data_IF_436666618795
#
_entry.id   IF_436666618795
#
_cell.length_a   1.000
_cell.length_b   1.000
_cell.length_c   1.000
_cell.angle_alpha   90.00
_cell.angle_beta   90.00
_cell.angle_gamma   90.00
#
_symmetry.space_group_name_H-M   'P 1'
#
loop_
_entity.id
_entity.type
_entity.pdbx_description
1 polymer ?
#
# COMPACT_ATOMS: atom_id res chain seq x y z
N UNK A 1 72.27 44.52 30.91
CA UNK A 1 72.40 43.79 29.85
C UNK A 1 70.57 43.37 29.46
N UNK A 2 70.57 43.52 28.40
CA UNK A 2 69.16 42.64 27.72
C UNK A 2 67.99 41.89 28.68
N UNK A 3 67.01 42.33 29.08
CA UNK A 3 66.06 41.77 28.08
C UNK A 3 65.82 40.21 28.12
N UNK A 4 64.08 39.59 27.90
CA UNK A 4 62.91 40.11 28.03
C UNK A 4 62.31 38.72 28.48
N UNK A 5 60.89 38.74 28.62
CA UNK A 5 60.15 37.63 29.10
C UNK A 5 60.42 36.87 29.89
N UNK A 6 59.09 36.19 30.76
CA UNK A 6 57.87 36.79 30.94
C UNK A 6 57.14 35.68 32.08
N UNK A 7 56.69 35.88 33.13
CA UNK A 7 56.41 34.35 34.03
C UNK A 7 54.51 34.27 33.57
N UNK A 8 54.53 33.23 32.77
CA UNK A 8 53.52 32.37 32.50
C UNK A 8 53.45 30.77 32.37
N UNK A 9 53.86 30.09 33.09
CA UNK A 9 54.11 28.56 33.26
C UNK A 9 54.01 28.38 34.62
N UNK A 10 53.03 28.04 35.78
CA UNK A 10 53.14 28.40 37.42
C UNK A 10 51.48 27.36 37.53
N UNK A 11 50.56 27.50 36.52
CA UNK A 11 49.11 27.75 36.71
C UNK A 11 48.28 26.63 35.35
N UNK A 12 49.05 25.80 34.64
CA UNK A 12 48.63 24.65 33.73
C UNK A 12 48.56 23.16 34.69
N UNK A 13 49.43 23.20 35.65
CA UNK A 13 49.21 21.65 36.07
C UNK A 13 48.14 21.41 37.09
N UNK A 14 46.99 22.15 36.77
CA UNK A 14 45.59 21.95 38.10
C UNK A 14 44.77 22.17 37.22
N UNK A 15 44.67 21.51 35.65
CA UNK A 15 43.11 21.37 35.29
C UNK A 15 43.49 20.18 34.34
N UNK A 16 43.92 18.91 34.61
CA UNK A 16 43.70 18.18 33.55
C UNK A 16 43.51 16.69 34.47
N UNK A 17 42.66 16.45 35.25
CA UNK A 17 41.39 15.78 35.98
C UNK A 17 39.97 16.02 35.69
N UNK A 18 39.18 17.35 34.80
CA UNK A 18 38.41 17.30 34.39
C UNK A 18 38.92 15.75 33.31
N UNK A 19 38.34 14.69 33.78
CA UNK A 19 37.22 13.64 32.87
C UNK A 19 36.52 14.53 32.16
N UNK A 20 36.72 15.14 30.89
CA UNK A 20 35.82 14.81 29.57
C UNK A 20 35.26 13.44 29.59
N UNK A 21 33.96 12.89 29.96
CA UNK A 21 33.42 11.95 29.34
C UNK A 21 33.00 12.63 28.00
N UNK A 22 34.21 12.24 27.03
CA UNK A 22 33.76 12.09 25.89
C UNK A 22 33.11 10.38 25.77
N UNK A 23 31.80 10.77 25.98
CA UNK A 23 30.83 9.42 25.51
C UNK A 23 31.35 8.79 24.42
N UNK A 24 32.40 7.52 24.13
CA UNK A 24 32.09 7.21 23.35
C UNK A 24 31.43 6.23 23.05
N UNK A 25 30.72 6.22 21.47
CA UNK A 25 29.72 5.78 20.52
C UNK A 25 28.85 5.64 21.61
N UNK A 26 27.36 6.13 21.38
CA UNK A 26 25.96 5.77 21.83
C UNK A 26 25.40 4.74 21.16
N UNK A 27 25.71 3.47 21.48
CA UNK A 27 25.48 1.86 21.74
C UNK A 27 24.01 2.14 21.58
N UNK A 28 23.29 2.50 19.82
CA UNK A 28 21.92 2.82 19.77
C UNK A 28 20.64 1.51 20.22
N UNK A 29 20.26 1.52 20.84
CA UNK A 29 19.16 0.22 20.63
C UNK A 29 17.61 0.29 19.92
N UNK A 30 17.67 -0.81 19.54
CA UNK A 30 16.18 -0.97 18.57
C UNK A 30 15.32 -0.52 19.47
N UNK A 31 14.99 -0.50 21.05
CA UNK A 31 13.82 0.03 21.70
C UNK A 31 13.68 1.92 21.50
N UNK A 32 14.91 2.32 20.95
CA UNK A 32 14.79 3.60 21.04
C UNK A 32 14.94 4.02 19.41
N UNK A 33 14.55 3.41 18.72
CA UNK A 33 14.19 3.75 17.40
C UNK A 33 12.56 3.74 17.31
N UNK A 34 12.34 5.28 16.70
CA UNK A 34 11.07 6.05 16.82
C UNK A 34 10.13 5.49 16.09
N UNK A 35 10.66 4.94 14.86
CA UNK A 35 9.99 4.81 13.50
C UNK A 35 9.97 2.89 12.79
N UNK A 36 9.91 1.67 13.98
CA UNK A 36 10.07 0.58 13.53
C UNK A 36 8.76 0.36 12.91
N UNK A 37 7.78 0.89 12.39
CA UNK A 37 6.43 0.06 11.74
C UNK A 37 6.50 0.97 10.25
N UNK A 38 7.39 1.91 9.96
CA UNK A 38 7.18 2.06 8.68
C UNK A 38 7.64 1.37 7.57
N UNK A 39 8.15 0.39 7.82
CA UNK A 39 8.84 -0.90 6.63
C UNK A 39 8.16 -1.78 6.54
N UNK A 40 6.84 -1.78 7.04
CA UNK A 40 5.90 -3.07 7.14
C UNK A 40 5.03 -2.93 6.11
N UNK A 41 5.27 -2.01 4.83
CA UNK A 41 4.48 -2.18 3.46
C UNK A 41 3.14 -1.92 3.84
N UNK A 42 2.43 -2.69 3.15
CA UNK A 42 0.99 -2.64 3.27
C UNK A 42 0.33 -2.72 4.42
N UNK A 43 1.30 -3.50 5.64
CA UNK A 43 0.73 -3.50 6.89
C UNK A 43 1.36 -2.50 7.36
N UNK A 44 1.61 -1.41 6.97
CA UNK A 44 2.49 -0.31 7.97
C UNK A 44 1.08 0.45 8.26
N UNK A 45 0.67 0.65 9.55
CA UNK A 45 -0.67 1.62 10.34
C UNK A 45 -0.32 2.78 10.13
N UNK A 46 -1.61 3.47 9.41
CA UNK A 46 -1.53 4.72 9.03
C UNK A 46 -0.75 6.00 9.94
N UNK A 47 -1.45 6.05 11.03
CA UNK A 47 -0.72 7.15 11.90
C UNK A 47 0.64 7.50 11.64
N UNK A 48 1.53 6.15 11.68
CA UNK A 48 3.21 6.32 11.50
C UNK A 48 3.38 7.13 10.60
N UNK A 49 3.30 6.67 9.19
CA UNK A 49 3.80 7.38 7.69
C UNK A 49 2.52 8.87 7.58
N UNK A 50 2.07 8.97 8.32
CA UNK A 50 0.85 10.71 7.83
C UNK A 50 -0.02 11.39 9.10
N UNK A 51 0.32 10.44 10.32
CA UNK A 51 -0.60 11.11 11.53
C UNK A 51 -0.17 12.24 11.94
N UNK A 52 1.17 12.81 11.41
CA UNK A 52 2.05 13.58 12.41
C UNK A 52 3.56 13.08 13.27
N UNK A 53 3.85 13.97 13.24
CA UNK A 53 5.73 14.14 13.85
C UNK A 53 5.65 13.62 15.39
N UNK A 54 5.76 12.18 15.48
CA UNK A 54 6.13 11.74 16.71
C UNK A 54 8.44 12.11 16.98
N UNK A 55 8.99 12.14 17.46
CA UNK A 55 10.42 13.36 18.18
C UNK A 55 11.19 12.62 17.45
N UNK A 56 11.61 11.66 15.96
CA UNK A 56 12.00 10.75 15.07
C UNK A 56 13.75 11.37 15.63
N UNK A 57 14.08 10.29 16.25
CA UNK A 57 15.74 10.02 15.86
C UNK A 57 15.67 8.81 14.98
N UNK A 58 17.13 8.82 14.03
CA UNK A 58 17.20 7.38 13.17
C UNK A 58 17.99 6.98 14.23
N UNK A 59 17.85 5.62 14.08
CA UNK A 59 18.85 4.66 14.62
C UNK A 59 19.89 4.15 13.50
N UNK A 60 20.98 4.45 13.38
CA UNK A 60 22.09 3.82 12.49
C UNK A 60 22.05 2.37 13.10
N UNK A 61 22.68 1.80 12.69
CA UNK A 61 23.11 0.42 13.11
C UNK A 61 23.04 0.13 14.55
N UNK A 62 21.93 0.07 15.19
CA UNK A 62 21.47 0.01 15.92
C UNK A 62 22.13 -2.19 16.52
N UNK A 63 21.36 -2.01 18.32
CA UNK A 63 21.69 -3.99 18.59
C UNK A 63 20.52 -4.12 19.28
N UNK A 64 20.05 -5.40 19.53
CA UNK A 64 19.25 -5.88 20.92
C UNK A 64 19.95 -5.98 22.13
N UNK A 65 19.60 -4.69 22.57
CA UNK A 65 19.74 -4.10 23.78
C UNK A 65 18.83 -5.28 25.06
N UNK A 66 19.82 -4.87 25.88
CA UNK A 66 18.74 -6.03 27.36
C UNK A 66 17.15 -5.59 27.63
N UNK A 67 16.90 -4.15 26.85
CA UNK A 67 15.66 -3.71 26.90
C UNK A 67 15.19 -4.02 25.91
N UNK A 68 15.51 -4.50 25.10
CA UNK A 68 15.14 -5.31 23.35
C UNK A 68 14.40 -6.34 24.16
N UNK A 69 15.67 -7.83 24.53
CA UNK A 69 15.22 -8.61 24.96
C UNK A 69 14.12 -8.86 26.64
N UNK A 70 13.97 -7.61 27.16
CA UNK A 70 12.82 -7.67 28.25
C UNK A 70 11.72 -7.49 27.45
N UNK A 71 11.20 -6.22 26.64
CA UNK A 71 10.18 -5.90 26.12
C UNK A 71 9.82 -7.23 25.22
N UNK A 72 10.64 -7.96 24.61
CA UNK A 72 10.69 -9.56 24.28
C UNK A 72 10.01 -10.48 25.06
N UNK A 73 10.36 -11.03 26.32
CA UNK A 73 10.27 -11.61 27.47
C UNK A 73 8.62 -11.36 28.05
N UNK A 74 8.13 -10.20 27.98
CA UNK A 74 7.23 -9.69 27.91
C UNK A 74 6.09 -9.69 26.77
N UNK A 75 6.55 -9.83 26.14
CA UNK A 75 5.63 -9.87 24.50
C UNK A 75 4.33 -11.07 24.99
N UNK A 76 3.77 -10.77 24.30
CA UNK A 76 2.51 -11.51 23.89
C UNK A 76 1.61 -11.50 22.34
N UNK A 77 1.46 -12.26 22.15
CA UNK A 77 0.31 -11.75 20.65
C UNK A 77 -0.73 -10.86 20.97
N UNK A 78 -1.09 -9.94 20.57
CA UNK A 78 -2.38 -9.19 20.86
C UNK A 78 -3.31 -9.95 20.42
N UNK A 79 -4.56 -9.59 20.94
CA UNK A 79 -6.29 -10.64 20.82
C UNK A 79 -6.55 -9.97 19.57
N UNK A 80 -6.23 -9.26 18.77
CA UNK A 80 -6.48 -8.87 17.31
C UNK A 80 -6.07 -9.87 16.68
N UNK A 81 -4.61 -10.49 17.09
CA UNK A 81 -3.79 -11.23 16.11
C UNK A 81 -4.37 -12.94 15.82
N UNK A 82 -5.43 -13.04 16.37
CA UNK A 82 -6.56 -14.22 16.77
C UNK A 82 -6.72 -15.03 15.23
N UNK A 83 -6.79 -16.06 14.70
CA UNK A 83 -7.26 -16.20 13.10
C UNK A 83 -9.16 -16.22 12.84
N UNK A 84 -9.57 -16.15 14.21
CA UNK A 84 -10.83 -16.29 14.13
C UNK A 84 -11.44 -14.19 14.16
N UNK A 85 -10.46 -13.86 14.13
CA UNK A 85 -10.48 -12.25 13.94
C UNK A 85 -9.64 -11.61 12.64
N UNK A 86 -8.77 -12.48 11.62
CA UNK A 86 -8.51 -12.00 10.70
C UNK A 86 -8.99 -11.06 9.14
N UNK A 87 -10.28 -10.99 9.44
CA UNK A 87 -10.71 -9.81 8.81
C UNK A 87 -11.97 -8.53 9.91
N UNK A 88 -11.73 -8.79 11.29
CA UNK A 88 -11.64 -8.16 11.61
C UNK A 88 -11.57 -7.04 12.17
N UNK A 89 -11.64 -5.94 12.01
CA UNK A 89 -10.99 -3.94 12.09
C UNK A 89 -10.71 -3.99 13.13
N UNK A 90 -9.36 -3.68 13.89
CA UNK A 90 -8.92 -3.29 14.79
C UNK A 90 -9.32 -2.38 15.65
N UNK A 91 -8.77 -1.53 16.60
CA UNK A 91 -9.24 -0.87 17.21
C UNK A 91 -8.47 0.40 17.26
N UNK A 92 -6.95 0.02 16.21
CA UNK A 92 -6.71 1.00 15.55
C UNK A 92 -6.67 1.88 14.32
N UNK A 93 -7.33 0.19 13.72
CA UNK A 93 -8.04 0.56 12.05
C UNK A 93 -9.26 1.67 12.30
N UNK A 94 -10.36 1.54 13.17
CA UNK A 94 -11.40 1.93 13.74
C UNK A 94 -10.70 3.75 13.75
N UNK A 95 -9.97 4.18 14.94
CA UNK A 95 -9.35 5.40 14.87
C UNK A 95 -8.29 6.20 13.91
N UNK A 96 -8.07 5.07 13.01
CA UNK A 96 -7.22 5.60 11.68
C UNK A 96 -7.77 6.41 10.91
N UNK A 97 -9.46 5.86 10.99
CA UNK A 97 -10.64 5.94 10.24
C UNK A 97 -11.37 7.10 10.75
N UNK A 98 -11.14 6.93 11.82
CA UNK A 98 -12.14 8.78 12.19
C UNK A 98 -11.19 9.41 12.41
N UNK A 99 -9.71 9.16 12.84
CA UNK A 99 -9.20 10.63 12.71
C UNK A 99 -8.94 10.90 10.87
N UNK A 100 -8.76 9.74 9.97
CA UNK A 100 -8.68 10.59 8.76
C UNK A 100 -9.84 11.45 8.19
N UNK A 101 -11.18 10.95 8.67
CA UNK A 101 -12.10 11.90 8.64
C UNK A 101 -12.03 13.23 8.86
N UNK A 102 -11.94 13.46 10.24
CA UNK A 102 -11.47 14.55 10.97
C UNK A 102 -10.53 15.52 10.35
N UNK A 103 -9.03 14.66 9.68
CA UNK A 103 -8.54 15.47 9.32
C UNK A 103 -8.93 16.34 7.30
N UNK A 104 -9.81 15.44 7.22
CA UNK A 104 -10.48 15.88 5.82
C UNK A 104 -11.53 17.13 6.12
N UNK A 105 -12.05 16.51 7.09
CA UNK A 105 -12.94 18.22 7.82
C UNK A 105 -12.38 19.46 8.15
N UNK A 106 -10.85 19.49 8.65
CA UNK A 106 -9.69 20.63 8.88
C UNK A 106 -9.80 20.87 7.59
N UNK A 107 -9.22 19.87 6.88
CA UNK A 107 -8.70 20.34 5.54
C UNK A 107 -9.63 21.08 4.55
N UNK A 108 -11.45 20.29 4.65
CA UNK A 108 -12.28 21.03 3.41
C UNK A 108 -13.30 21.48 4.46
N UNK A 109 -12.86 22.39 5.28
CA UNK A 109 -13.99 22.60 6.08
C UNK A 109 -15.67 22.92 5.30
N UNK A 110 -15.39 23.90 3.96
CA UNK A 110 -16.82 23.93 3.32
C UNK A 110 -17.69 23.16 2.58
N UNK A 111 -16.89 21.91 2.62
CA UNK A 111 -17.40 20.51 2.06
C UNK A 111 -18.16 19.48 3.27
N UNK A 112 -16.73 19.64 3.55
CA UNK A 112 -17.41 18.19 4.93
C UNK A 112 -17.35 18.59 6.31
N UNK A 113 -17.46 20.14 6.82
CA UNK A 113 -18.76 20.29 7.84
C UNK A 113 -19.99 21.04 7.46
N UNK A 114 -21.00 19.25 7.91
CA UNK A 114 -21.81 19.55 7.58
C UNK A 114 -23.07 20.60 8.97
N UNK A 115 -23.72 21.25 8.06
CA UNK A 115 -25.17 21.39 9.72
C UNK A 115 -25.74 20.26 9.33
N UNK A 116 -26.47 19.56 10.79
CA UNK A 116 -27.70 18.39 10.52
C UNK A 116 -28.24 18.67 9.42
N UNK A 117 -28.84 19.84 8.89
CA UNK A 117 -29.92 19.47 7.81
C UNK A 117 -29.09 19.31 7.16
N UNK A 118 -27.49 18.68 6.39
CA UNK A 118 -27.64 18.82 4.88
C UNK A 118 -26.90 17.18 4.84
N UNK A 119 -26.59 16.56 5.85
CA UNK A 119 -26.31 15.01 6.34
C UNK A 119 -27.63 14.10 5.74
N UNK A 120 -27.27 14.27 4.45
CA UNK A 120 -28.68 13.21 3.70
C UNK A 120 -27.98 12.62 2.62
N UNK A 121 -28.71 11.64 2.40
CA UNK A 121 -28.21 10.79 0.79
C UNK A 121 -28.29 11.65 -0.65
N UNK A 122 -28.65 12.61 -0.21
CA UNK A 122 -28.54 13.40 -1.71
C UNK A 122 -27.80 14.31 -1.72
N UNK A 123 -26.62 14.32 -0.49
CA UNK A 123 -25.11 14.82 -0.43
C UNK A 123 -24.35 14.36 -0.18
N UNK A 124 -24.48 13.24 0.34
CA UNK A 124 -23.40 12.13 1.15
C UNK A 124 -23.52 10.55 0.39
N UNK A 125 -22.91 9.78 -0.22
CA UNK A 125 -23.01 8.53 -0.57
C UNK A 125 -21.72 7.51 -0.08
N UNK A 126 -22.25 6.70 0.22
CA UNK A 126 -21.65 5.89 0.93
C UNK A 126 -21.56 4.36 0.07
N UNK A 127 -20.32 3.71 0.23
CA UNK A 127 -20.42 2.15 -0.72
C UNK A 127 -19.19 1.48 -0.24
N UNK A 128 -19.60 -0.02 0.13
CA UNK A 128 -18.52 -0.75 0.32
C UNK A 128 -19.14 -2.26 0.88
N UNK A 129 -18.21 -3.09 -0.10
CA UNK A 129 -18.45 -4.31 -0.27
C UNK A 129 -17.99 -4.96 0.77
N UNK A 130 -16.46 -5.10 1.56
CA UNK A 130 -16.10 -6.19 2.68
C UNK A 130 -15.53 -5.19 3.78
N UNK A 131 -15.05 -3.74 3.34
CA UNK A 131 -14.66 -2.71 4.56
C UNK A 131 -15.54 -2.09 5.25
N UNK A 132 -17.24 -2.45 5.62
CA UNK A 132 -17.86 -2.14 5.78
C UNK A 132 -17.71 -0.91 7.75
N UNK A 133 -16.96 -1.77 8.65
CA UNK A 133 -16.47 -1.63 9.82
C UNK A 133 -16.11 -0.14 9.40
N UNK A 134 -14.85 -0.53 8.45
CA UNK A 134 -13.90 1.04 8.08
C UNK A 134 -14.80 2.11 7.79
N UNK A 135 -15.29 2.02 6.82
CA UNK A 135 -16.49 3.12 6.10
C UNK A 135 -17.78 3.22 7.32
N UNK A 136 -18.13 2.33 8.20
CA UNK A 136 -19.23 3.55 9.56
C UNK A 136 -18.04 3.84 10.06
N UNK A 137 -17.05 3.83 11.02
CA UNK A 137 -15.88 4.63 11.65
C UNK A 137 -15.55 5.84 10.75
N UNK A 138 -15.15 6.09 9.84
CA UNK A 138 -15.22 6.91 8.61
C UNK A 138 -16.53 7.91 8.62
N UNK A 139 -17.29 7.32 8.34
CA UNK A 139 -18.84 7.88 8.79
C UNK A 139 -18.84 8.84 10.09
N UNK A 140 -18.76 7.45 11.34
CA UNK A 140 -18.43 8.49 12.91
C UNK A 140 -17.38 9.42 12.92
N UNK A 141 -16.66 9.16 11.98
CA UNK A 141 -15.42 10.46 12.10
C UNK A 141 -16.04 11.86 11.36
N UNK A 142 -17.09 11.82 10.37
CA UNK A 142 -17.44 13.04 10.30
C UNK A 142 -18.78 13.50 10.46
N UNK A 143 -19.69 12.47 11.28
CA UNK A 143 -20.78 13.10 11.66
C UNK A 143 -21.49 12.81 13.03
N UNK A 144 -20.25 12.17 13.64
CA UNK A 144 -20.40 11.53 14.92
C UNK A 144 -21.42 10.18 15.25
N UNK A 145 -21.89 9.58 14.20
CA UNK A 145 -22.97 8.29 13.81
C UNK A 145 -21.88 7.35 12.99
N UNK A 146 -21.98 6.18 13.40
CA UNK A 146 -21.90 5.43 12.65
C UNK A 146 -23.10 4.90 11.33
N UNK A 147 -24.08 5.09 11.62
CA UNK A 147 -25.39 4.92 10.31
C UNK A 147 -26.00 6.54 10.31
N UNK A 148 -25.05 7.44 9.80
CA UNK A 148 -25.31 8.91 9.57
C UNK A 148 -26.40 9.16 7.82
N UNK A 149 -25.46 7.83 7.06
CA UNK A 149 -26.10 7.61 6.18
C UNK A 149 -26.22 6.44 5.73
N UNK A 150 -27.78 6.01 5.26
CA UNK A 150 -27.34 4.48 4.61
C UNK A 150 -26.25 4.06 3.65
N UNK A 151 -26.00 3.36 3.76
CA UNK A 151 -24.96 2.84 2.10
C UNK A 151 -25.55 2.29 1.43
N UNK A 152 -25.09 2.33 -0.07
CA UNK A 152 -25.61 1.48 -0.90
C UNK A 152 -25.27 0.61 -1.16
N UNK A 153 -25.90 -0.55 -1.64
CA UNK A 153 -26.16 -2.28 -1.64
C UNK A 153 -25.02 -2.29 -3.18
N UNK A 154 -23.81 -2.99 -2.86
CA UNK A 154 -22.86 -3.78 -3.30
C UNK A 154 -23.63 -5.43 -3.82
N UNK A 155 -23.38 -4.98 -5.35
CA UNK A 155 -23.58 -6.41 -5.99
C UNK A 155 -22.63 -7.96 -5.50
N UNK A 156 -23.28 -9.26 -5.37
CA UNK A 156 -22.08 -10.10 -5.34
C UNK A 156 -21.10 -10.22 -6.55
N UNK A 157 -21.13 -9.55 -7.38
CA UNK A 157 -20.27 -9.41 -8.29
C UNK A 157 -20.44 -7.84 -8.51
N UNK A 158 -19.00 -7.63 -7.51
CA UNK A 158 -18.56 -6.16 -7.63
C UNK A 158 -17.76 -6.07 -8.91
N UNK A 159 -18.34 -5.65 -9.81
CA UNK A 159 -17.21 -5.41 -10.97
C UNK A 159 -16.41 -3.73 -10.85
N UNK A 160 -16.84 -3.24 -9.87
CA UNK A 160 -15.95 -1.89 -9.77
C UNK A 160 -15.31 -1.88 -8.44
N UNK A 161 -15.90 -2.17 -7.23
CA UNK A 161 -14.91 -2.00 -6.11
C UNK A 161 -13.43 -3.51 -5.91
N UNK A 162 -14.36 -4.54 -6.93
CA UNK A 162 -13.41 -5.89 -6.82
C UNK A 162 -13.27 -6.09 -8.28
N UNK A 163 -12.93 -5.33 -9.14
CA UNK A 163 -13.30 -6.03 -10.33
C UNK A 163 -12.26 -7.51 -10.75
N UNK A 164 -11.08 -6.91 -10.27
CA UNK A 164 -10.29 -7.97 -10.00
C UNK A 164 -10.32 -9.63 -9.95
N UNK A 165 -11.34 -9.71 -8.74
CA UNK A 165 -12.14 -11.31 -7.96
C UNK A 165 -12.98 -11.64 -9.08
N UNK A 166 -13.38 -10.55 -10.28
CA UNK A 166 -14.14 -11.18 -11.16
C UNK A 166 -14.01 -11.10 -12.47
N UNK A 167 -12.05 -11.47 -12.67
CA UNK A 167 -11.35 -11.55 -13.40
C UNK A 167 -10.94 -12.53 -13.73
N UNK A 168 -11.83 -13.12 -14.50
CA UNK A 168 -10.99 -14.76 -14.96
C UNK A 168 -9.39 -14.76 -15.21
N UNK A 169 -8.89 -14.03 -16.37
CA UNK A 169 -7.31 -13.86 -16.89
C UNK A 169 -6.90 -12.87 -15.45
N UNK A 170 -7.17 -12.57 -14.81
CA UNK A 170 -6.12 -11.79 -13.59
C UNK A 170 -6.05 -13.53 -12.52
N UNK A 171 -7.13 -14.08 -12.01
CA UNK A 171 -6.69 -15.55 -11.27
C UNK A 171 -6.27 -16.43 -12.11
N UNK A 172 -6.51 -16.59 -13.19
CA UNK A 172 -6.27 -17.77 -14.01
C UNK A 172 -4.59 -17.54 -15.10
N UNK A 173 -4.43 -16.42 -15.00
CA UNK A 173 -3.42 -16.13 -15.73
C UNK A 173 -2.18 -16.85 -15.63
N UNK A 174 -1.49 -17.82 -16.70
CA UNK A 174 -0.67 -18.64 -16.34
C UNK A 174 0.85 -17.90 -15.96
N UNK A 175 0.75 -17.03 -15.82
CA UNK A 175 2.02 -15.93 -15.57
C UNK A 175 1.58 -15.10 -14.30
N UNK A 176 0.83 -16.22 -13.56
CA UNK A 176 0.53 -16.22 -12.25
C UNK A 176 1.78 -17.82 -12.40
N UNK A 177 2.87 -17.15 -12.35
CA UNK A 177 3.95 -18.04 -12.38
C UNK A 177 4.18 -18.55 -11.15
N UNK A 178 3.84 -19.83 -10.64
CA UNK A 178 4.24 -20.55 -8.94
C UNK A 178 5.13 -19.23 -8.40
N UNK A 179 4.62 -19.06 -7.15
CA UNK A 179 5.18 -17.94 -6.37
C UNK A 179 7.10 -17.97 -7.01
N UNK A 180 7.61 -18.85 -6.48
CA UNK A 180 9.04 -19.42 -6.88
C UNK A 180 9.37 -19.23 -8.37
N UNK A 181 8.92 -18.74 -9.11
CA UNK A 181 9.64 -17.52 -10.50
C UNK A 181 9.44 -16.36 -11.11
N UNK A 182 9.00 -15.48 -9.80
CA UNK A 182 8.47 -14.40 -9.51
C UNK A 182 10.16 -13.49 -9.32
N UNK A 183 9.71 -12.13 -9.70
CA UNK A 183 10.98 -11.01 -9.21
C UNK A 183 10.47 -11.11 -7.68
N UNK A 184 9.62 -11.58 -7.02
CA UNK A 184 9.67 -11.94 -5.74
C UNK A 184 10.80 -12.89 -5.34
N UNK A 185 10.30 -14.41 -6.21
CA UNK A 185 11.25 -15.27 -5.49
C UNK A 185 12.98 -15.47 -5.95
N UNK A 186 12.79 -14.60 -6.69
CA UNK A 186 14.16 -14.59 -7.66
C UNK A 186 15.08 -13.60 -6.29
N UNK A 187 14.24 -12.42 -5.97
CA UNK A 187 14.96 -11.81 -4.50
C UNK A 187 14.86 -12.40 -3.00
N UNK A 188 13.97 -13.69 -3.40
CA UNK A 188 14.37 -14.62 -1.81
C UNK A 188 15.05 -15.38 -1.72
N UNK A 189 15.23 -15.47 -3.01
CA UNK A 189 17.08 -16.74 -3.76
C UNK A 189 18.52 -15.84 -3.46
N UNK A 190 17.83 -13.99 -3.66
CA UNK A 190 18.92 -13.21 -3.51
C UNK A 190 19.53 -13.21 -2.62
N UNK A 191 20.82 -12.29 -2.49
CA UNK A 191 22.41 -12.42 -1.51
C UNK A 191 21.26 -11.67 -0.22
N UNK A 192 20.54 -10.06 -0.71
CA UNK A 192 20.06 -9.38 0.25
C UNK A 192 19.34 -9.96 1.79
N UNK A 193 18.12 -10.73 0.60
CA UNK A 193 17.56 -11.43 1.50
C UNK A 193 17.79 -12.29 2.17
N UNK A 194 18.70 -13.67 1.76
CA UNK A 194 19.27 -14.23 2.49
C UNK A 194 20.44 -13.96 3.09
N UNK A 195 21.29 -12.83 3.38
CA UNK A 195 21.68 -12.32 4.23
C UNK A 195 21.29 -12.26 5.18
N UNK A 196 19.83 -11.63 5.33
CA UNK A 196 19.21 -11.21 6.42
C UNK A 196 18.54 -12.47 7.37
N UNK A 197 18.45 -12.84 6.69
CA UNK A 197 17.61 -14.92 7.27
C UNK A 197 18.47 -15.36 7.96
N UNK A 198 20.24 -15.20 7.15
CA UNK A 198 21.20 -15.85 8.00
C UNK A 198 21.61 -15.00 9.27
N UNK A 199 21.61 -13.51 9.42
CA UNK A 199 21.79 -13.19 10.02
C UNK A 199 20.76 -13.34 11.52
N UNK A 200 19.43 -13.42 11.62
CA UNK A 200 18.35 -13.03 11.91
C UNK A 200 18.53 -14.57 13.01
N UNK A 201 18.32 -15.76 12.07
CA UNK A 201 18.50 -16.70 12.52
C UNK A 201 19.72 -17.33 13.43
N UNK A 202 20.73 -16.40 13.23
CA UNK A 202 21.93 -16.88 14.54
C UNK A 202 21.50 -16.77 15.34
N UNK A 203 20.75 -15.90 15.75
CA UNK A 203 20.62 -15.70 17.48
C UNK A 203 19.61 -16.46 18.36
N UNK A 204 20.91 -17.08 19.04
CA UNK A 204 21.04 -18.64 20.04
C UNK A 204 19.51 -18.21 20.68
N UNK A 205 18.97 -17.13 21.07
CA UNK A 205 17.21 -17.37 21.40
C UNK A 205 16.37 -15.84 21.34
N UNK A 206 14.80 -16.40 20.79
CA UNK A 206 14.07 -15.88 20.27
C UNK A 206 13.05 -14.45 21.26
N UNK A 207 12.91 -13.41 20.71
CA UNK A 207 12.26 -12.36 19.36
C UNK A 207 11.37 -11.54 19.51
N UNK A 208 11.48 -10.31 19.66
CA UNK A 208 10.24 -9.33 19.29
C UNK A 208 10.58 -8.69 17.72
N UNK A 209 9.48 -8.63 16.66
CA UNK A 209 10.45 -9.05 15.85
C UNK A 209 10.33 -7.24 15.37
N UNK A 210 10.89 -6.24 15.92
CA UNK A 210 11.03 -5.00 15.75
C UNK A 210 12.29 -4.64 16.03
N UNK A 211 12.90 -5.03 17.29
CA UNK A 211 14.37 -5.20 17.49
C UNK A 211 15.33 -6.16 17.44
N UNK A 212 14.64 -6.53 16.28
CA UNK A 212 15.69 -7.93 15.73
C UNK A 212 16.16 -7.36 14.59
N UNK A 213 15.63 -6.68 13.79
CA UNK A 213 16.10 -6.01 12.51
C UNK A 213 16.34 -4.64 12.56
N UNK A 214 17.94 -4.43 12.36
CA UNK A 214 17.97 -3.22 11.76
C UNK A 214 17.19 -2.28 10.69
N UNK A 215 17.53 -1.22 10.46
CA UNK A 215 15.92 -0.38 9.55
C UNK A 215 16.84 -1.09 8.03
N UNK A 216 17.90 -1.25 7.87
CA UNK A 216 18.31 -1.93 6.52
C UNK A 216 17.94 -3.05 6.02
N UNK A 217 17.88 -4.15 7.16
CA UNK A 217 16.95 -5.30 7.09
C UNK A 217 15.31 -4.94 7.03
N UNK A 218 14.77 -3.88 7.39
CA UNK A 218 13.50 -3.56 7.51
C UNK A 218 13.41 -3.39 6.27
N UNK A 219 14.10 -2.51 5.44
CA UNK A 219 13.86 -1.89 4.16
C UNK A 219 14.07 -3.56 2.93
N UNK A 220 14.57 -4.09 3.51
CA UNK A 220 15.00 -5.47 2.77
C UNK A 220 13.65 -6.43 2.58
N UNK A 221 13.17 -6.38 3.64
CA UNK A 221 11.53 -6.86 4.00
C UNK A 221 10.67 -6.05 3.32
N UNK A 222 10.33 -4.68 3.24
CA UNK A 222 9.86 -3.75 2.49
C UNK A 222 10.10 -3.75 1.30
N UNK A 223 11.03 -4.00 1.06
CA UNK A 223 11.29 -3.91 -0.85
C UNK A 223 10.51 -5.62 -1.29
N UNK A 224 11.35 -6.67 -0.63
CA UNK A 224 10.29 -7.73 -0.94
C UNK A 224 8.81 -8.14 -0.95
N UNK A 225 7.55 -7.15 -0.34
CA UNK A 225 6.58 -7.10 -0.31
C UNK A 225 5.86 -6.17 -1.18
N UNK A 226 7.19 -4.96 -1.54
CA UNK A 226 6.74 -4.14 -2.63
C UNK A 226 6.83 -5.03 -3.86
N UNK A 227 8.09 -5.85 -3.97
CA UNK A 227 8.00 -6.50 -5.61
C UNK A 227 6.75 -7.58 -5.70
N UNK A 228 6.13 -8.01 -4.48
CA UNK A 228 4.88 -9.01 -4.76
C UNK A 228 4.02 -7.96 -4.82
N UNK A 229 3.74 -6.83 -4.44
CA UNK A 229 2.26 -6.12 -4.57
C UNK A 229 2.91 -5.40 -6.07
N UNK A 230 3.58 -4.94 -6.72
CA UNK A 230 4.14 -4.29 -7.70
C UNK A 230 3.93 -5.35 -8.84
N UNK A 231 4.09 -7.18 -8.67
CA UNK A 231 3.89 -7.66 -9.48
C UNK A 231 2.26 -8.25 -9.45
N UNK A 232 1.73 -8.07 -8.50
CA UNK A 232 -0.05 -8.96 -8.32
C UNK A 232 -0.90 -7.43 -8.60
N UNK A 233 -0.31 -6.39 -8.27
CA UNK A 233 -1.50 -5.01 -8.42
C UNK A 233 -1.05 -4.02 -9.26
N UNK A 234 0.49 -3.83 -8.97
CA UNK A 234 1.04 -2.60 -9.34
C UNK A 234 1.44 -2.65 -11.19
N UNK A 235 2.63 -2.10 -11.36
CA UNK A 235 3.00 -1.81 -13.03
C UNK A 235 3.67 -3.32 -13.71
N UNK A 236 3.82 -4.52 -12.62
CA UNK A 236 4.55 -5.47 -13.13
C UNK A 236 3.99 -6.52 -14.31
N UNK A 237 2.76 -5.98 -14.14
CA UNK A 237 1.51 -6.92 -14.92
C UNK A 237 1.09 -5.86 -15.79
N UNK A 238 0.65 -5.84 -17.34
CA UNK A 238 -0.30 -4.93 -17.98
C UNK A 238 -1.33 -5.21 -17.66
N UNK A 239 -2.31 -6.08 -17.07
CA UNK A 239 -3.32 -6.43 -17.05
C UNK A 239 -3.86 -5.62 -15.61
N UNK A 240 -2.81 -5.08 -14.67
CA UNK A 240 -3.29 -4.63 -13.10
C UNK A 240 -3.82 -3.22 -13.92
N UNK A 241 -2.87 -2.52 -14.76
CA UNK A 241 -3.53 -1.11 -15.57
C UNK A 241 -4.53 -1.19 -15.91
N UNK A 242 -5.34 -2.28 -16.41
CA UNK A 242 -7.05 -2.60 -17.23
C UNK A 242 -7.72 -2.78 -15.76
N UNK A 243 -7.48 -3.37 -14.52
CA UNK A 243 -8.08 -3.78 -13.80
C UNK A 243 -8.50 -2.48 -13.01
N UNK A 244 -7.72 -1.24 -12.77
CA UNK A 244 -8.00 0.13 -12.18
C UNK A 244 -9.40 0.53 -13.21
N UNK A 245 -9.84 0.12 -14.14
CA UNK A 245 -10.76 0.94 -15.34
C UNK A 245 -12.33 1.24 -15.05
N UNK A 246 -12.16 0.29 -14.18
CA UNK A 246 -13.78 0.65 -13.77
C UNK A 246 -13.33 1.88 -12.23
N UNK A 247 -12.88 1.58 -11.65
CA UNK A 247 -12.31 2.76 -10.48
C UNK A 247 -11.93 3.65 -10.94
N UNK A 248 -11.24 4.33 -12.41
CA UNK A 248 -10.92 5.21 -13.13
C UNK A 248 -12.61 5.74 -13.31
N UNK A 249 -13.11 5.39 -14.19
CA UNK A 249 -14.56 5.54 -14.83
C UNK A 249 -15.24 5.88 -13.48
N UNK A 250 -15.15 5.39 -11.91
CA UNK A 250 -16.18 5.48 -11.28
C UNK A 250 -15.54 6.31 -9.65
N UNK A 251 -14.06 6.67 -10.12
CA UNK A 251 -13.37 7.80 -9.29
C UNK A 251 -13.84 9.30 -9.77
N UNK A 252 -14.81 9.24 -11.03
CA UNK A 252 -15.99 10.50 -10.96
C UNK A 252 -16.65 10.56 -9.88
N UNK A 253 -16.47 9.23 -8.85
CA UNK A 253 -17.46 9.64 -7.30
C UNK A 253 -16.83 8.34 -6.04
N UNK A 254 -16.10 7.31 -6.14
CA UNK A 254 -15.98 6.67 -4.74
C UNK A 254 -15.03 5.85 -4.89
N UNK A 255 -14.39 5.29 -4.00
CA UNK A 255 -13.63 4.53 -3.05
C UNK A 255 -13.50 3.00 -2.92
N UNK A 256 -12.39 2.35 -2.53
CA UNK A 256 -11.85 0.92 -2.73
C UNK A 256 -11.18 0.23 -1.87
N UNK A 257 -10.76 -0.98 -2.32
CA UNK A 257 -10.09 -2.21 -1.13
C UNK A 257 -8.52 -1.69 -1.36
N UNK A 258 -7.32 -2.62 -1.13
CA UNK A 258 -6.01 -1.71 -1.43
C UNK A 258 -5.12 -2.54 -2.60
N UNK A 259 -5.87 -3.65 -3.34
CA UNK A 259 -5.64 -4.33 -4.61
C UNK A 259 -6.57 -2.87 -5.36
N UNK A 260 -7.85 -2.80 -5.28
CA UNK A 260 -8.19 -1.75 -6.16
C UNK A 260 -7.61 -0.50 -6.42
N UNK A 261 -6.97 0.22 -5.32
CA UNK A 261 -6.22 1.13 -5.23
C UNK A 261 -5.07 0.94 -5.82
N UNK A 262 -4.26 0.15 -5.64
CA UNK A 262 -2.86 -0.10 -6.14
C UNK A 262 -3.77 0.09 -7.54
N UNK A 263 -4.41 -0.84 -8.13
CA UNK A 263 -4.84 -1.15 -9.82
C UNK A 263 -5.35 0.24 -10.13
N UNK A 264 -5.65 1.20 -9.57
CA UNK A 264 -6.24 2.56 -9.77
C UNK A 264 -4.60 3.71 -9.74
N UNK A 265 -4.06 3.44 -8.83
CA UNK A 265 -3.21 4.26 -8.66
C UNK A 265 -2.33 4.02 -10.21
N UNK A 266 -2.06 2.42 -10.92
CA UNK A 266 -1.54 2.04 -11.93
C UNK A 266 -2.15 2.39 -12.64
N UNK A 267 -3.29 2.49 -13.51
CA UNK A 267 -4.43 2.79 -14.37
C UNK A 267 -4.11 4.42 -14.31
N UNK A 268 -3.79 5.30 -12.88
CA UNK A 268 -3.80 6.01 -13.60
C UNK A 268 -2.19 7.34 -13.94
N UNK A 269 -0.90 6.29 -14.06
CA UNK A 269 0.57 6.26 -13.73
C UNK A 269 0.98 7.28 -12.70
N UNK A 270 0.11 7.11 -11.57
CA UNK A 270 0.76 7.69 -10.59
C UNK A 270 1.60 6.69 -9.77
N UNK A 271 2.68 7.34 -8.67
CA UNK A 271 4.22 7.05 -8.27
C UNK A 271 5.14 5.31 -9.02
N UNK A 272 4.51 5.78 -10.65
CA UNK A 272 5.43 4.81 -11.60
C UNK A 272 6.75 5.12 -11.82
N UNK A 273 7.23 3.89 -11.61
CA UNK A 273 9.69 4.05 -11.28
C UNK A 273 9.79 4.27 -12.89
N UNK A 274 10.58 4.88 -13.38
CA UNK A 274 11.70 4.91 -14.24
C UNK A 274 12.27 3.61 -14.97
N UNK A 275 13.01 2.88 -14.00
CA UNK A 275 12.97 1.34 -13.90
C UNK A 275 12.21 0.64 -13.30
N UNK A 276 11.61 -0.75 -13.89
CA UNK A 276 10.86 -1.77 -13.28
C UNK A 276 11.58 -2.13 -12.30
N UNK A 277 10.90 -2.25 -10.85
CA UNK A 277 11.35 -2.84 -9.84
C UNK A 277 11.40 -4.49 -9.98
N UNK A 278 12.70 -5.16 -9.89
CA UNK A 278 13.24 -6.17 -10.11
C UNK A 278 14.00 -6.76 -8.77
N UNK A 279 14.52 -7.85 -8.34
CA UNK A 279 15.39 -8.51 -7.99
C UNK A 279 16.83 -8.20 -7.89
N UNK A 280 17.45 -8.04 -8.99
CA UNK A 280 19.14 -7.76 -9.03
C UNK A 280 19.13 -5.76 -8.52
N UNK A 281 18.05 -5.48 -8.20
CA UNK A 281 17.86 -3.74 -8.47
C UNK A 281 18.46 -2.84 -7.31
N UNK A 282 17.64 -3.47 -6.22
CA UNK A 282 17.12 -3.03 -4.56
C UNK A 282 17.80 -1.99 -4.42
N UNK A 283 19.63 -2.34 -4.61
CA UNK A 283 20.26 -0.93 -4.10
C UNK A 283 20.41 0.44 -4.61
N UNK A 284 19.78 0.39 -6.52
CA UNK A 284 19.08 1.29 -6.85
C UNK A 284 17.83 2.18 -7.14
N UNK A 285 17.20 0.92 -6.29
CA UNK A 285 15.38 0.91 -5.83
C UNK A 285 15.41 2.03 -4.47
N UNK A 286 16.22 2.33 -3.88
CA UNK A 286 16.43 2.92 -2.84
C UNK A 286 15.52 4.06 -2.24
N UNK A 287 15.30 4.99 -3.67
CA UNK A 287 14.63 6.33 -3.70
C UNK A 287 13.42 5.63 -4.87
N UNK A 288 13.02 4.71 -4.82
CA UNK A 288 11.85 4.05 -5.69
C UNK A 288 10.19 5.08 -5.24
N UNK A 289 9.35 5.14 -6.42
CA UNK A 289 8.45 5.75 -5.94
C UNK A 289 7.09 5.12 -6.22
N UNK A 290 7.22 3.81 -6.14
CA UNK A 290 6.29 2.40 -5.58
C UNK A 290 7.10 2.10 -4.48
N UNK A 291 6.13 2.56 -3.22
CA UNK A 291 6.60 1.96 -2.19
C UNK A 291 5.40 1.90 -1.80
N UNK A 292 5.21 0.84 -0.83
CA UNK A 292 3.54 0.67 -0.56
C UNK A 292 3.15 0.98 0.73
N UNK A 293 3.98 1.04 1.98
CA UNK A 293 3.84 1.71 3.11
C UNK A 293 3.93 3.13 3.16
N UNK A 294 4.14 3.77 1.48
CA UNK A 294 3.86 5.11 1.45
C UNK A 294 2.44 5.49 0.87
N UNK A 295 2.17 4.50 -0.32
CA UNK A 295 1.13 4.76 -1.30
C UNK A 295 -0.11 4.16 -0.68
N UNK A 296 0.08 2.83 -0.01
CA UNK A 296 -1.05 1.86 0.34
C UNK A 296 -0.86 1.45 1.54
N UNK A 297 -0.40 2.31 2.88
CA UNK A 297 -0.72 1.39 4.31
C UNK A 297 -1.99 1.03 4.50
N UNK A 298 -1.95 0.55 5.62
CA UNK A 298 -3.73 0.72 6.20
C UNK A 298 -3.83 1.82 6.18
N UNK A 299 -5.67 1.91 6.17
CA UNK A 299 -5.85 2.94 5.58
C UNK A 299 -5.42 4.31 4.43
N UNK A 300 -4.79 3.50 3.71
CA UNK A 300 -4.00 4.39 2.25
C UNK A 300 -5.42 4.89 1.82
N UNK A 301 -5.21 6.10 0.99
CA UNK A 301 -6.49 7.19 0.68
C UNK A 301 -6.00 7.56 -0.56
N UNK A 302 -7.22 8.10 -1.59
CA UNK A 302 -6.73 8.65 -2.76
C UNK A 302 -8.31 9.72 -2.92
N UNK A 303 -7.93 11.03 -2.64
CA UNK A 303 -9.06 11.80 -2.86
C UNK A 303 -8.82 12.61 -3.98
N UNK A 304 -10.02 13.15 -4.45
CA UNK A 304 -10.14 14.04 -5.43
C UNK A 304 -11.18 15.22 -5.03
N UNK A 305 -10.87 16.35 -5.47
CA UNK A 305 -11.30 17.25 -4.98
C UNK A 305 -11.80 18.49 -6.36
N UNK A 306 -12.89 18.42 -6.52
CA UNK A 306 -13.01 19.45 -7.45
C UNK A 306 -13.41 20.56 -6.78
N UNK A 307 -12.80 21.76 -8.28
CA UNK A 307 -12.71 23.00 -7.62
C UNK A 307 -13.56 23.58 -8.87
N UNK A 308 -14.14 25.12 -8.82
CA UNK A 308 -14.69 25.92 -9.50
C UNK A 308 -13.98 27.21 -8.96
N UNK A 309 -13.10 27.42 -9.80
CA UNK A 309 -12.01 28.54 -9.41
C UNK A 309 -12.57 29.71 -10.57
N UNK A 310 -11.95 31.31 -10.27
CA UNK A 310 -13.05 32.54 -10.84
C UNK A 310 -11.83 33.19 -12.33
N UNK A 311 -11.40 31.83 -12.72
CA UNK A 311 -10.85 31.80 -14.11
C UNK A 311 -11.76 31.99 -15.19
N UNK A 312 -11.18 32.88 -16.66
CA UNK A 312 -12.38 32.93 -17.22
C UNK A 312 -12.12 32.23 -18.51
N UNK A 313 -11.58 31.00 -18.77
CA UNK A 313 -11.46 30.34 -19.53
C UNK A 313 -11.46 28.70 -18.37
N UNK A 314 -10.50 28.71 -17.91
CA UNK A 314 -10.56 27.35 -17.54
C UNK A 314 -10.81 27.31 -15.83
N UNK A 315 -12.53 27.35 -15.23
CA UNK A 315 -13.02 27.28 -13.93
C UNK A 315 -13.34 26.13 -13.72
N UNK A 316 -13.11 24.77 -14.09
CA UNK A 316 -13.04 23.88 -13.39
C UNK A 316 -12.16 23.69 -13.49
N UNK A 317 -11.53 22.71 -11.91
CA UNK A 317 -9.86 22.30 -11.84
C UNK A 317 -10.42 21.09 -11.09
N UNK A 318 -9.24 20.29 -10.89
CA UNK A 318 -9.46 19.02 -9.81
C UNK A 318 -7.82 18.62 -9.36
N UNK A 319 -7.84 18.74 -7.82
CA UNK A 319 -6.56 17.93 -7.00
C UNK A 319 -6.94 16.60 -6.77
N UNK A 320 -5.98 15.97 -6.89
CA UNK A 320 -5.77 14.41 -6.09
C UNK A 320 -4.89 14.48 -4.94
N UNK A 321 -5.21 13.90 -3.83
CA UNK A 321 -4.16 13.64 -2.61
C UNK A 321 -4.45 12.30 -2.73
N UNK A 322 -3.03 11.87 -2.31
CA UNK A 322 -2.82 9.97 -1.65
C UNK A 322 -2.04 10.37 -0.59
N UNK A 323 -2.42 9.58 0.30
CA UNK A 323 -2.35 9.54 1.78
C UNK A 323 -2.37 11.06 2.26
N UNK A 324 -3.05 11.96 1.67
CA UNK A 324 -3.57 13.37 2.28
C UNK A 324 -2.50 14.37 1.76
N UNK A 325 -1.63 13.58 0.96
CA UNK A 325 -0.55 14.95 0.65
C UNK A 325 -0.89 14.98 -0.99
N UNK A 326 -0.99 15.82 -1.76
CA UNK A 326 -1.07 16.26 -3.59
C UNK A 326 -0.31 15.92 -4.41
N UNK A 327 -0.97 14.99 -4.86
CA UNK A 327 -0.14 14.11 -6.42
C UNK A 327 -0.08 15.32 -7.18
N UNK A 328 1.77 15.32 -7.48
CA UNK A 328 2.50 16.11 -8.77
C UNK A 328 1.76 15.16 -9.64
N UNK A 329 1.00 15.62 -10.53
CA UNK A 329 0.34 15.28 -11.93
C UNK A 329 1.29 15.65 -13.46
N UNK A 330 1.63 15.19 -14.23
CA UNK A 330 2.79 15.67 -15.27
C UNK A 330 1.17 16.77 -16.44
N UNK A 331 1.51 17.94 -16.35
CA UNK A 331 0.67 18.69 -17.07
C UNK A 331 -0.07 19.68 -15.81
N UNK A 332 -0.17 19.21 -14.84
CA UNK A 332 -0.83 19.74 -13.42
C UNK A 332 -0.02 21.05 -13.01
N UNK A 333 -0.82 22.56 -12.73
CA UNK A 333 0.31 23.52 -11.96
C UNK A 333 0.32 22.98 -10.38
N UNK A 334 0.79 22.60 -10.17
CA UNK A 334 1.44 22.27 -8.13
C UNK A 334 0.51 21.35 -8.38
N UNK A 335 -0.23 20.07 -8.92
CA UNK A 335 -1.11 19.65 -8.87
C UNK A 335 -2.42 19.88 -8.38
N UNK A 336 -2.46 20.82 -9.19
CA UNK A 336 -3.94 21.13 -9.54
C UNK A 336 -4.17 21.29 -10.70
N UNK A 337 -5.09 20.51 -11.75
CA UNK A 337 -5.21 20.24 -12.85
C UNK A 337 -6.95 21.00 -13.77
N UNK A 338 -6.76 21.44 -15.07
CA UNK A 338 -7.65 21.24 -15.30
C UNK A 338 -8.47 20.62 -15.96
N UNK A 339 -10.01 20.67 -15.99
CA UNK A 339 -10.67 19.62 -15.46
C UNK A 339 -11.01 18.62 -17.14
N UNK A 340 -10.65 19.91 -18.53
CA UNK A 340 -10.65 19.31 -19.61
C UNK A 340 -9.27 18.36 -20.03
N UNK A 341 -8.43 19.09 -19.82
CA UNK A 341 -6.94 18.11 -19.84
C UNK A 341 -7.24 16.81 -18.63
N UNK A 342 -8.02 16.24 -17.66
CA UNK A 342 -8.28 15.34 -17.00
C UNK A 342 -9.20 14.22 -18.19
N UNK A 343 -9.96 15.09 -18.34
CA UNK A 343 -11.22 14.37 -19.07
C UNK A 343 -10.49 13.81 -20.52
N UNK A 344 -9.26 14.56 -21.15
CA UNK A 344 -9.25 13.86 -22.12
C UNK A 344 -8.18 12.82 -21.86
N UNK A 345 -7.17 13.21 -20.95
CA UNK A 345 -6.33 11.84 -20.62
C UNK A 345 -6.67 10.91 -20.15
N UNK A 346 -7.94 10.93 -18.97
CA UNK A 346 -8.26 9.32 -18.61
C UNK A 346 -9.66 8.99 -19.58
N UNK A 347 -10.19 10.20 -20.60
CA UNK A 347 -10.86 9.21 -21.40
C UNK A 347 -10.40 8.24 -22.51
N UNK A 348 -9.00 8.93 -22.94
CA UNK A 348 -8.37 7.82 -23.79
C UNK A 348 -7.95 6.74 -23.16
N UNK A 349 -7.43 6.96 -21.35
CA UNK A 349 -6.87 6.10 -20.96
C UNK A 349 -8.71 4.58 -20.65
N UNK A 350 -9.59 5.23 -20.43
CA UNK A 350 -10.64 4.76 -20.09
C UNK A 350 -10.88 4.20 -21.54
N UNK A 351 -11.10 4.73 -22.89
CA UNK A 351 -11.82 4.06 -23.90
C UNK A 351 -11.13 3.05 -24.68
N UNK A 352 -9.53 3.13 -24.47
CA UNK A 352 -8.46 1.89 -24.48
C UNK A 352 -8.81 0.80 -23.91
N UNK A 353 -8.88 0.92 -22.44
CA UNK A 353 -8.97 0.06 -21.16
C UNK A 353 -10.40 -0.38 -21.17
N UNK A 354 -10.42 -1.96 -21.86
CA UNK A 354 -11.46 -2.76 -21.94
C UNK A 354 -11.36 -4.08 -21.32
N UNK A 355 -12.13 -4.38 -20.19
CA UNK A 355 -12.44 -5.73 -19.05
C UNK A 355 -12.64 -6.42 -20.10
N UNK A 356 -12.74 -6.53 -21.55
CA UNK A 356 -13.39 -7.75 -22.42
C UNK A 356 -12.16 -8.81 -22.43
N UNK A 357 -10.76 -8.72 -21.61
CA UNK A 357 -9.92 -9.30 -21.62
C UNK A 357 -10.32 -10.54 -20.30
N UNK A 358 -10.65 -9.98 -19.42
CA UNK A 358 -11.75 -10.63 -18.60
C UNK A 358 -12.94 -11.70 -18.17
N UNK A 359 -13.22 -11.39 -19.54
CA UNK A 359 -14.83 -12.10 -19.97
C UNK A 359 -14.56 -12.83 -21.45
N UNK A 360 -13.77 -12.88 -21.67
CA UNK A 360 -12.79 -13.55 -22.70
C UNK A 360 -12.95 -15.18 -22.18
N UNK A 361 -13.86 -15.75 -22.29
CA UNK A 361 -13.86 -17.25 -22.61
C UNK A 361 -13.75 -18.07 -21.59
N UNK A 362 -14.52 -18.23 -20.89
CA UNK A 362 -14.76 -19.89 -20.42
C UNK A 362 -15.39 -20.86 -21.47
N UNK A 363 -15.12 -20.20 -23.07
CA UNK A 363 -15.13 -20.88 -23.56
C UNK A 363 -14.49 -22.09 -24.18
N UNK A 364 -14.34 -23.21 -23.40
CA UNK A 364 -14.15 -24.54 -24.05
C UNK A 364 -14.12 -24.67 -25.11
N UNK A 365 -13.04 -25.03 -26.21
CA UNK A 365 -13.26 -25.06 -27.52
C UNK A 365 -14.69 -26.38 -27.30
N UNK A 366 -15.63 -26.22 -28.20
CA UNK A 366 -16.83 -27.02 -28.03
C UNK A 366 -16.43 -28.43 -29.14
N UNK A 367 -15.12 -28.59 -29.11
CA UNK A 367 -14.58 -30.01 -29.41
C UNK A 367 -15.47 -30.77 -28.14
N UNK A 368 -16.73 -31.15 -28.05
CA UNK A 368 -17.14 -32.64 -28.48
C UNK A 368 -15.87 -33.16 -29.27
N UNK A 369 -15.48 -34.19 -28.44
CA UNK A 369 -14.97 -35.25 -29.09
C UNK A 369 -15.63 -36.24 -29.55
N UNK A 370 -15.01 -36.27 -30.95
CA UNK A 370 -15.89 -37.02 -31.97
C UNK A 370 -16.33 -38.59 -31.58
N UNK A 371 -15.77 -38.83 -30.12
CA UNK A 371 -15.90 -40.11 -29.64
C UNK A 371 -17.63 -40.81 -29.41
N UNK A 372 -18.51 -40.10 -29.76
CA UNK A 372 -19.86 -40.48 -29.80
C UNK A 372 -20.25 -41.26 -30.95
N UNK A 373 -19.82 -40.41 -32.32
CA UNK A 373 -19.52 -40.82 -33.83
C UNK A 373 -18.88 -41.50 -34.14
N UNK A 374 -17.71 -42.19 -33.62
CA UNK A 374 -16.55 -42.85 -33.41
C UNK A 374 -17.26 -43.95 -32.61
N UNK A 375 -18.23 -43.93 -31.33
CA UNK A 375 -18.88 -45.13 -30.62
C UNK A 375 -19.78 -45.68 -31.55
N UNK A 376 -20.59 -44.72 -32.39
CA UNK A 376 -22.37 -45.40 -32.82
C UNK A 376 -21.53 -45.91 -34.27
N UNK A 377 -20.16 -45.18 -34.70
CA UNK A 377 -19.90 -46.10 -35.87
C UNK A 377 -19.15 -47.86 -35.41
N UNK A 378 -18.68 -47.69 -34.22
CA UNK A 378 -18.78 -49.25 -33.89
C UNK A 378 -19.87 -49.77 -33.61
N UNK A 379 -20.59 -49.29 -32.88
CA UNK A 379 -21.99 -50.06 -32.53
C UNK A 379 -22.86 -50.64 -34.07
N UNK A 380 -22.54 -49.70 -34.97
CA UNK A 380 -23.75 -49.60 -36.15
C UNK A 380 -22.76 -51.27 -36.79
N UNK A 381 -21.33 -51.62 -37.09
CA UNK A 381 -20.69 -52.28 -37.66
C UNK A 381 -20.51 -53.52 -36.80
N UNK A 382 -20.98 -53.31 -35.35
CA UNK A 382 -20.83 -54.53 -34.49
C UNK A 382 -22.25 -55.17 -34.78
N UNK A 383 -23.36 -54.35 -34.94
CA UNK A 383 -24.52 -55.09 -35.13
C UNK A 383 -24.83 -55.22 -36.17
N UNK A 384 -24.50 -54.81 -37.20
CA UNK A 384 -24.52 -55.77 -38.76
C UNK A 384 -23.83 -57.00 -38.79
N UNK A 385 -22.52 -57.32 -38.06
CA UNK A 385 -22.04 -58.91 -37.98
C UNK A 385 -22.82 -60.11 -36.98
N UNK A 386 -23.65 -59.48 -37.00
CA UNK A 386 -24.41 -60.38 -36.21
C UNK A 386 -25.85 -60.75 -36.96
N UNK A 387 -26.01 -60.79 -37.89
CA UNK A 387 -26.84 -61.29 -39.00
C UNK A 387 -26.98 -61.05 -40.28
N UNK A 388 -25.70 -62.02 -40.61
CA UNK A 388 -25.42 -62.88 -41.71
C UNK A 388 -25.10 -64.23 -41.19
#
# INVERSE_FOLDING_TARGET
>A
MRALLLPLIASLLACSSIRSVLARDADFCFADEDDPYLYMATKTAYHFVHGGKTRFQNVPNGHMCNRDLENLRRWRPDEYLAPQRAEVLTPQGVEDMRLLARRLQSNFPELLLPSASNITSANYKFRATEARDSMASFMEGLFGSRTAILPEESSLNDTLLTAYKTCSVWENDKDVQPFENTEGSKFDAGPELQNLLRNAWAVTKLSPWCAVFSKDELRILEYREDLYYYYKAGYGRDINSRLGCPLLHDMMQHFCDVISLQNLLTTMGINEDPMPLAAFNFKDMARRQWRTSMISPFAGNLVAVFYKCNDITDRNKVMFYLAEKPVRYEGCQVGLCDWQFLKSKFGELASSCKLDICWKGNTAPSSFPNSIAVLLAYAVLCLGYRQL
#
